data_IF_623195975329
#
_entry.id   IF_623195975329
#
_cell.length_a   1.000
_cell.length_b   1.000
_cell.length_c   1.000
_cell.angle_alpha   90.00
_cell.angle_beta   90.00
_cell.angle_gamma   90.00
#
_symmetry.space_group_name_H-M   'P 1'
#
loop_
_entity.id
_entity.type
_entity.pdbx_description
1 polymer ?
#
# COMPACT_ATOMS: atom_id res chain seq x y z
N UNK A 1 -0.56 17.92 -2.48
CA UNK A 1 -0.75 16.72 -3.41
C UNK A 1 -0.21 15.47 -2.52
N UNK A 2 -1.55 14.99 -2.73
CA UNK A 2 -1.87 13.48 -1.68
C UNK A 2 -1.93 12.03 -2.88
N UNK A 3 -0.47 11.35 -3.17
CA UNK A 3 -0.85 10.32 -4.05
C UNK A 3 -0.67 8.87 -3.00
N UNK A 4 -1.58 7.99 -3.11
CA UNK A 4 -1.07 6.74 -2.75
C UNK A 4 -0.80 5.53 -3.76
N UNK A 5 0.01 4.70 -3.28
CA UNK A 5 0.24 3.27 -3.90
C UNK A 5 0.21 2.36 -2.85
N UNK A 6 -0.69 1.68 -3.85
CA UNK A 6 -1.47 0.23 -2.66
C UNK A 6 -1.00 -1.06 -3.53
N UNK A 7 -0.87 -2.07 -3.26
CA UNK A 7 -0.59 -3.45 -3.61
C UNK A 7 -0.07 -4.53 -2.89
N UNK A 8 -0.28 -5.65 -3.29
CA UNK A 8 0.54 -6.82 -2.69
C UNK A 8 1.71 -7.08 -2.72
N UNK A 9 2.63 -7.39 -1.42
CA UNK A 9 4.07 -7.46 -1.42
C UNK A 9 4.53 -8.10 -2.45
N UNK A 10 5.51 -7.19 -2.94
CA UNK A 10 6.53 -8.30 -4.47
C UNK A 10 5.36 -7.43 -5.90
N UNK A 11 4.85 -6.79 -5.36
CA UNK A 11 4.50 -6.11 -6.20
C UNK A 11 5.19 -4.87 -7.32
N UNK A 12 6.06 -4.41 -6.04
CA UNK A 12 7.29 -3.28 -6.82
C UNK A 12 6.73 -1.86 -6.10
N UNK A 13 5.61 -1.72 -5.18
CA UNK A 13 5.32 -0.58 -4.89
C UNK A 13 6.08 0.46 -3.69
N UNK A 14 6.94 -0.25 -3.28
CA UNK A 14 7.61 0.30 -2.27
C UNK A 14 9.01 1.28 -2.82
N UNK A 15 9.35 0.52 -4.22
CA UNK A 15 10.37 1.20 -5.44
C UNK A 15 9.82 2.35 -5.74
N UNK A 16 8.75 1.89 -6.49
CA UNK A 16 7.98 3.00 -7.35
C UNK A 16 7.47 3.82 -6.50
N UNK A 17 6.87 4.32 -5.21
CA UNK A 17 6.55 5.36 -4.39
C UNK A 17 7.57 5.80 -4.26
N UNK A 18 8.64 5.52 -3.52
CA UNK A 18 10.09 6.35 -3.94
C UNK A 18 10.76 6.90 -5.05
N UNK A 19 10.65 6.75 -6.07
CA UNK A 19 10.49 7.19 -7.31
C UNK A 19 9.73 8.67 -7.43
N UNK A 20 7.77 8.05 -7.52
CA UNK A 20 7.17 9.15 -7.76
C UNK A 20 7.29 10.09 -6.88
N UNK A 21 7.62 10.03 -5.32
CA UNK A 21 8.13 11.03 -4.50
C UNK A 21 9.22 11.79 -4.67
N UNK A 22 9.83 11.49 -5.08
CA UNK A 22 11.21 11.98 -6.04
C UNK A 22 10.97 12.81 -7.05
N UNK A 23 10.42 12.61 -7.84
CA UNK A 23 9.25 12.77 -9.37
C UNK A 23 9.09 13.83 -9.17
N UNK A 24 7.86 14.29 -8.13
CA UNK A 24 6.98 15.17 -8.08
C UNK A 24 7.46 16.05 -6.12
N UNK A 25 8.50 16.00 -6.05
CA UNK A 25 9.20 16.38 -4.87
C UNK A 25 7.87 16.49 -3.73
N UNK A 26 7.88 15.16 -3.35
CA UNK A 26 6.78 14.68 -2.44
C UNK A 26 7.92 14.59 -0.86
N UNK A 27 6.59 14.30 -0.05
CA UNK A 27 6.97 13.46 1.50
C UNK A 27 7.04 12.23 0.50
N UNK A 28 7.65 10.97 1.03
CA UNK A 28 6.96 9.49 1.56
C UNK A 28 6.94 8.80 2.60
N UNK A 29 5.80 8.39 2.83
CA UNK A 29 5.44 7.55 3.71
C UNK A 29 4.69 6.26 3.88
N UNK A 30 6.14 5.19 4.37
CA UNK A 30 5.21 3.79 4.04
C UNK A 30 5.20 2.98 5.37
N UNK A 31 3.87 2.68 5.11
CA UNK A 31 3.48 1.83 6.50
C UNK A 31 4.50 0.74 6.90
N UNK A 32 5.83 0.35 6.01
CA UNK A 32 7.09 -0.71 6.43
C UNK A 32 7.93 0.27 7.78
N UNK A 33 7.86 1.87 7.48
CA UNK A 33 8.31 2.78 8.46
C UNK A 33 7.20 3.20 9.55
N UNK A 34 6.41 3.39 9.19
CA UNK A 34 5.50 3.42 10.79
C UNK A 34 5.33 2.22 11.41
N UNK A 35 5.33 1.40 10.88
CA UNK A 35 5.81 0.06 11.73
C UNK A 35 7.19 0.34 12.21
N UNK A 36 7.70 0.22 12.14
CA UNK A 36 9.22 0.30 12.68
C UNK A 36 9.22 1.58 13.74
N UNK A 37 8.28 2.76 13.44
CA UNK A 37 8.58 3.62 14.58
C UNK A 37 7.45 3.46 15.39
N UNK A 38 6.17 2.55 15.28
CA UNK A 38 5.03 2.21 16.34
C UNK A 38 6.16 0.88 17.31
N UNK A 39 7.54 -0.03 16.61
CA UNK A 39 7.61 -0.92 17.51
C UNK A 39 8.56 0.12 18.39
N UNK A 40 9.56 1.02 17.76
CA UNK A 40 10.55 1.69 18.72
C UNK A 40 9.60 2.63 19.32
N UNK A 41 8.60 3.18 19.48
CA UNK A 41 7.64 3.95 20.81
C UNK A 41 7.28 3.05 21.60
N UNK A 42 7.22 1.48 21.43
CA UNK A 42 6.60 0.50 22.51
C UNK A 42 7.87 0.34 22.39
N UNK A 43 9.48 0.15 22.88
CA UNK A 43 10.56 -0.24 22.84
C UNK A 43 10.83 -1.82 22.51
N UNK A 44 10.21 -2.18 21.44
CA UNK A 44 10.57 -3.20 20.43
C UNK A 44 11.39 -3.17 19.53
N UNK A 45 12.32 -4.09 18.97
CA UNK A 45 12.54 -4.44 17.56
C UNK A 45 11.60 -4.63 16.88
N UNK A 46 12.31 -4.17 15.21
CA UNK A 46 10.68 -4.57 13.98
C UNK A 46 10.63 -5.76 14.37
N UNK A 47 11.84 -7.06 14.60
CA UNK A 47 11.48 -8.69 14.43
C UNK A 47 10.42 -8.53 15.81
N UNK A 48 10.92 -8.30 16.71
CA UNK A 48 9.49 -8.84 17.99
C UNK A 48 8.50 -8.20 17.82
N UNK A 49 8.39 -6.80 17.42
CA UNK A 49 7.06 -6.45 17.24
C UNK A 49 6.09 -6.89 16.38
N UNK A 50 6.74 -7.60 14.62
CA UNK A 50 6.11 -8.49 13.71
C UNK A 50 5.59 -9.53 14.46
N UNK A 51 6.33 -10.26 15.48
CA UNK A 51 5.82 -11.21 16.11
C UNK A 51 4.65 -10.76 16.76
N UNK A 52 4.78 -10.08 17.72
CA UNK A 52 3.45 -9.44 19.18
C UNK A 52 2.27 -9.28 17.63
N UNK A 53 2.42 -8.56 16.83
CA UNK A 53 1.56 -8.20 15.35
C UNK A 53 0.91 -9.27 15.27
N UNK A 54 1.57 -10.69 15.01
CA UNK A 54 0.73 -12.09 14.42
C UNK A 54 -0.38 -12.45 15.60
N UNK A 55 -0.12 -12.17 16.70
CA UNK A 55 -1.04 -12.34 18.03
C UNK A 55 -1.92 -11.35 18.64
N UNK A 56 -1.64 -10.17 18.33
CA UNK A 56 -2.51 -8.69 18.81
C UNK A 56 -2.74 -7.83 17.43
N UNK A 57 -3.81 -8.01 16.75
CA UNK A 57 -4.35 -7.10 15.80
C UNK A 57 -4.50 -5.73 16.21
N UNK A 58 -4.59 -5.34 17.63
CA UNK A 58 -4.36 -3.86 18.37
C UNK A 58 -2.97 -3.24 17.33
N UNK A 59 -2.14 -4.31 17.13
CA UNK A 59 -0.93 -3.04 15.98
C UNK A 59 -1.32 -3.42 14.34
N UNK A 60 -2.16 -4.23 14.00
CA UNK A 60 -2.67 -4.12 12.62
C UNK A 60 -3.35 -2.46 12.63
N UNK A 61 -4.16 -2.35 13.56
CA UNK A 61 -5.46 -1.15 13.64
C UNK A 61 -4.32 0.09 13.72
N UNK A 62 -3.74 -0.17 14.87
CA UNK A 62 -2.84 1.12 15.45
C UNK A 62 -1.89 1.64 13.99
N UNK A 63 -1.50 0.88 13.27
CA UNK A 63 -0.77 1.22 12.13
C UNK A 63 -1.93 1.39 11.14
N UNK A 64 -3.00 0.66 11.05
CA UNK A 64 -3.87 1.96 10.18
C UNK A 64 -4.30 3.06 10.40
N UNK A 65 -4.66 3.11 11.93
CA UNK A 65 -5.12 4.32 12.27
C UNK A 65 -4.36 5.36 12.22
N UNK A 66 -2.70 5.49 12.22
CA UNK A 66 -1.86 6.14 12.56
C UNK A 66 -1.42 6.66 10.19
N UNK A 67 -1.81 5.64 9.13
CA UNK A 67 -1.40 6.10 8.15
C UNK A 67 -2.59 6.72 7.46
N UNK A 68 -3.82 6.39 8.12
CA UNK A 68 -4.98 7.31 7.95
C UNK A 68 -5.06 8.80 8.62
N UNK A 69 -4.67 8.63 9.73
CA UNK A 69 -4.06 10.49 10.66
C UNK A 69 -3.17 10.86 9.37
N UNK A 70 -2.27 10.37 8.97
CA UNK A 70 -1.01 11.12 8.01
C UNK A 70 -1.80 11.43 6.66
N UNK A 71 -2.82 10.51 5.68
CA UNK A 71 -3.47 10.75 5.23
C UNK A 71 -4.53 11.87 4.97
N UNK A 72 -4.92 12.20 6.28
CA UNK A 72 -6.18 13.00 6.40
C UNK A 72 -5.37 14.92 6.76
N UNK A 73 -4.10 15.01 7.65
CA UNK A 73 -3.20 16.18 8.10
C UNK A 73 -2.56 16.34 7.32
N UNK A 74 -1.62 15.63 6.50
CA UNK A 74 -0.60 16.10 5.79
C UNK A 74 -0.58 16.26 4.48
N UNK A 75 -0.32 17.10 3.54
CA UNK A 75 -0.36 17.01 2.18
C UNK A 75 1.42 17.13 1.70
N UNK A 76 1.19 17.00 0.14
CA UNK A 76 2.48 16.84 -0.44
C UNK A 76 3.45 15.55 -0.15
N UNK A 77 2.23 14.70 -0.21
CA UNK A 77 2.85 13.16 0.27
C UNK A 77 2.29 11.95 -0.66
N UNK A 78 3.09 11.33 -0.59
CA UNK A 78 2.98 9.60 -1.59
C UNK A 78 3.35 8.98 -0.34
N UNK A 79 1.67 8.06 0.20
CA UNK A 79 1.40 7.25 1.03
C UNK A 79 1.41 5.99 0.72
N UNK A 80 2.61 5.14 0.92
CA UNK A 80 2.94 3.52 0.14
C UNK A 80 2.25 2.67 1.76
N UNK A 81 1.59 1.38 1.57
CA UNK A 81 0.63 0.55 2.20
C UNK A 81 0.27 -0.71 1.26
N UNK A 82 -0.50 -1.28 2.22
CA UNK A 82 -1.58 -2.24 1.31
C UNK A 82 -2.77 -1.73 1.12
N UNK A 83 -3.35 -0.63 2.38
CA UNK A 83 -4.55 -0.03 2.31
C UNK A 83 -4.58 1.12 2.00
N UNK A 84 -3.20 1.50 1.41
CA UNK A 84 -3.03 3.21 1.25
C UNK A 84 -4.51 4.13 0.29
N UNK A 85 -4.74 3.30 -0.75
CA UNK A 85 -5.83 4.11 -0.83
C UNK A 85 -7.28 3.94 -0.51
N UNK A 86 -7.41 2.83 0.18
CA UNK A 86 -8.51 2.90 1.50
C UNK A 86 -8.36 3.29 2.22
N UNK A 87 -7.42 3.66 3.03
CA UNK A 87 -7.35 4.85 3.95
C UNK A 87 -7.39 5.67 4.17
N UNK A 88 -6.54 6.44 3.07
CA UNK A 88 -7.01 7.74 2.16
C UNK A 88 -7.86 8.21 2.25
N UNK A 89 -8.57 7.20 1.38
CA UNK A 89 -10.52 7.53 1.00
C UNK A 89 -10.24 8.41 0.36
N UNK A 90 -10.84 9.63 0.09
CA UNK A 90 -11.40 11.08 -1.02
C UNK A 90 -10.47 11.66 -0.59
N UNK A 91 -10.13 12.38 0.15
CA UNK A 91 -8.34 13.13 0.10
C UNK A 91 -7.21 12.85 -0.61
N UNK A 92 -7.26 11.65 -1.06
CA UNK A 92 -6.04 11.14 -1.67
C UNK A 92 -6.55 11.59 -3.41
N UNK A 93 -5.53 12.78 -3.98
CA UNK A 93 -5.22 12.96 -5.32
C UNK A 93 -5.45 12.14 -6.52
N UNK A 94 -4.61 11.13 -6.24
CA UNK A 94 -4.39 10.17 -7.16
C UNK A 94 -4.16 8.70 -6.53
N UNK A 95 -4.84 7.25 -6.80
CA UNK A 95 -5.01 5.99 -6.10
C UNK A 95 -4.44 5.16 -6.89
N UNK A 96 -3.00 4.74 -6.96
CA UNK A 96 -2.57 3.93 -7.56
C UNK A 96 -2.86 2.35 -6.95
N UNK A 97 -3.13 1.17 -7.62
CA UNK A 97 -2.68 -0.23 -7.44
C UNK A 97 -1.75 -0.69 -8.10
N UNK A 98 -0.53 -1.30 -7.61
CA UNK A 98 0.47 -2.04 -8.59
C UNK A 98 0.29 -3.52 -8.09
N UNK A 99 0.11 -4.51 -8.73
CA UNK A 99 0.48 -5.77 -8.96
C UNK A 99 1.17 -6.36 -10.28
N UNK A 100 1.37 -7.49 -9.46
CA UNK A 100 2.15 -9.15 -10.42
C UNK A 100 1.53 -10.42 -10.11
N UNK A 101 1.79 -11.03 -10.94
CA UNK A 101 1.39 -12.45 -10.87
C UNK A 101 2.24 -12.89 -9.54
N UNK A 102 1.51 -13.41 -8.39
CA UNK A 102 2.11 -14.57 -7.18
C UNK A 102 2.97 -15.03 -6.91
N UNK A 103 3.32 -15.72 -8.51
CA UNK A 103 5.08 -16.35 -8.65
C UNK A 103 6.26 -14.99 -9.03
N UNK A 104 5.44 -14.11 -9.58
CA UNK A 104 6.62 -12.96 -10.19
C UNK A 104 7.07 -12.44 -8.60
N UNK A 105 5.75 -11.95 -7.73
CA UNK A 105 6.09 -11.68 -6.83
C UNK A 105 6.79 -11.96 -5.73
N UNK A 106 6.59 -13.44 -5.50
CA UNK A 106 7.35 -14.48 -4.76
C UNK A 106 8.97 -14.71 -5.38
N UNK A 107 9.11 -14.43 -6.73
CA UNK A 107 10.13 -14.53 -7.06
C UNK A 107 11.29 -13.21 -6.45
N UNK A 108 11.05 -12.14 -6.60
CA UNK A 108 11.19 -10.93 -6.34
C UNK A 108 11.16 -11.04 -4.80
N UNK A 109 10.39 -11.59 -3.71
CA UNK A 109 10.59 -11.57 -2.40
C UNK A 109 11.62 -12.14 -2.09
N UNK A 110 11.27 -13.70 -2.63
CA UNK A 110 13.13 -14.55 -2.57
C UNK A 110 13.65 -13.91 -2.88
N UNK A 111 14.11 -13.30 -3.49
CA UNK A 111 15.87 -12.44 -3.94
C UNK A 111 16.14 -11.71 -3.02
N UNK A 112 15.07 -10.79 -2.69
CA UNK A 112 15.09 -9.77 -1.27
C UNK A 112 15.75 -10.80 0.14
N UNK A 113 14.74 -11.74 0.17
CA UNK A 113 15.09 -12.43 1.77
C UNK A 113 16.01 -13.59 1.64
N UNK A 114 16.57 -13.84 -0.01
CA UNK A 114 17.25 -14.57 -0.11
C UNK A 114 16.81 -16.40 0.69
N UNK A 115 15.44 -16.39 0.31
CA UNK A 115 14.29 -17.61 0.21
C UNK A 115 14.29 -18.35 -0.87
N UNK A 116 13.77 -19.26 -1.39
CA UNK A 116 13.16 -20.25 -2.26
C UNK A 116 12.14 -19.96 -2.78
N UNK A 117 12.06 -19.71 -4.08
CA UNK A 117 10.54 -18.71 -4.82
C UNK A 117 9.45 -19.71 -4.73
N UNK A 118 9.64 -20.75 -4.61
CA UNK A 118 8.45 -21.47 -4.73
C UNK A 118 8.08 -21.09 -2.64
N UNK A 119 8.50 -21.55 -2.10
CA UNK A 119 7.97 -21.37 -0.77
C UNK A 119 7.72 -19.67 -0.53
N UNK A 120 8.24 -18.42 -0.74
CA UNK A 120 8.37 -17.37 -0.81
C UNK A 120 6.95 -16.99 -1.52
N UNK A 121 6.38 -17.80 -2.45
CA UNK A 121 5.43 -17.78 -3.33
C UNK A 121 4.00 -18.16 -2.51
N UNK A 122 4.29 -19.35 -1.88
CA UNK A 122 3.07 -19.95 -1.29
C UNK A 122 3.05 -19.33 0.38
N UNK A 123 3.94 -19.02 1.16
CA UNK A 123 3.85 -17.78 2.21
C UNK A 123 3.33 -17.03 1.86
N UNK A 124 3.59 -16.37 0.64
CA UNK A 124 3.00 -14.97 0.48
C UNK A 124 1.30 -14.88 0.25
N UNK A 125 1.24 -15.95 -0.60
CA UNK A 125 -0.42 -15.95 -0.68
C UNK A 125 -1.35 -16.35 0.36
N UNK A 126 -0.85 -17.12 1.08
CA UNK A 126 -1.62 -17.57 2.64
C UNK A 126 -1.25 -16.39 3.76
N UNK A 127 -0.26 -15.13 3.75
CA UNK A 127 -0.54 -14.21 4.02
C UNK A 127 -1.24 -13.45 3.71
N UNK A 128 -1.47 -13.02 2.78
CA UNK A 128 -2.48 -12.46 1.46
C UNK A 128 -3.88 -12.75 1.92
N UNK A 129 -4.08 -13.88 1.73
CA UNK A 129 -5.74 -14.76 2.04
C UNK A 129 -6.03 -14.09 3.57
N UNK A 130 -4.79 -14.29 4.25
CA UNK A 130 -5.26 -14.03 6.10
C UNK A 130 -5.68 -12.23 6.30
N UNK A 131 -4.58 -11.42 5.35
CA UNK A 131 -4.88 -10.25 5.33
C UNK A 131 -5.65 -9.60 4.85
N UNK A 132 -6.81 -10.26 3.65
CA UNK A 132 -7.87 -10.27 2.96
C UNK A 132 -8.85 -10.55 4.31
N UNK A 133 -8.77 -11.30 4.85
CA UNK A 133 -10.28 -11.92 5.64
C UNK A 133 -9.87 -10.76 7.24
N UNK A 134 -8.69 -10.34 7.30
CA UNK A 134 -8.92 -9.51 8.44
C UNK A 134 -9.66 -8.12 8.31
N UNK A 135 -9.21 -7.42 7.03
CA UNK A 135 -9.32 -6.23 6.24
C UNK A 135 -11.55 -6.31 6.14
N UNK A 136 -11.43 -6.87 5.73
CA UNK A 136 -12.86 -7.47 5.79
C UNK A 136 -13.80 -7.37 7.27
N UNK A 137 -12.79 -8.07 8.05
CA UNK A 137 -13.54 -7.97 9.52
C UNK A 137 -13.78 -7.12 10.26
N UNK A 138 -12.68 -6.17 9.98
CA UNK A 138 -12.34 -5.35 10.87
C UNK A 138 -12.76 -3.67 10.18
N UNK A 139 -12.65 -3.26 8.84
CA UNK A 139 -13.10 -2.54 7.90
C UNK A 139 -14.34 -2.45 6.94
N UNK A 140 -14.60 -3.84 6.69
CA UNK A 140 -15.58 -3.87 5.58
C UNK A 140 -14.96 -3.78 4.30
N UNK A 141 -13.22 -3.70 4.23
CA UNK A 141 -12.99 -3.50 3.52
C UNK A 141 -12.52 -4.64 2.31
N UNK A 142 -13.53 -5.02 1.15
CA UNK A 142 -12.94 -5.63 0.09
C UNK A 142 -11.75 -5.29 -0.70
N UNK A 143 -10.32 -6.02 0.10
CA UNK A 143 -8.84 -5.36 -0.71
C UNK A 143 -9.07 -6.18 -2.42
N UNK A 144 -10.17 -6.88 -2.39
CA UNK A 144 -10.04 -7.45 -4.55
C UNK A 144 -10.73 -6.06 -4.96
N UNK A 145 -11.90 -5.25 -4.57
CA UNK A 145 -12.17 -4.37 -4.89
C UNK A 145 -11.68 -3.16 -5.37
N UNK A 146 -10.84 -2.65 -6.78
CA UNK A 146 -10.02 -2.13 -7.45
C UNK A 146 -10.40 -1.13 -7.84
N UNK A 147 -12.12 -0.86 -7.86
CA UNK A 147 -12.99 0.06 -8.05
C UNK A 147 -12.31 1.54 -7.82
N UNK A 148 -11.92 1.64 -6.55
CA UNK A 148 -11.70 2.99 -5.69
C UNK A 148 -10.39 3.28 -6.60
N UNK A 149 -9.38 2.61 -7.43
CA UNK A 149 -8.00 3.32 -7.76
C UNK A 149 -8.33 3.90 -9.64
N UNK A 150 -7.58 4.96 -9.20
CA UNK A 150 -7.82 5.56 -10.67
C UNK A 150 -6.48 4.95 -11.69
N UNK A 151 -5.66 3.75 -11.23
CA UNK A 151 -5.13 3.41 -12.04
C UNK A 151 -4.27 1.61 -12.12
N UNK A 152 -4.64 0.74 -12.06
CA UNK A 152 -4.23 -0.27 -11.52
C UNK A 152 -3.26 -0.93 -12.67
N UNK A 153 -2.09 -1.38 -12.02
CA UNK A 153 -0.72 -1.60 -12.92
C UNK A 153 -0.54 -2.84 -12.76
N UNK A 154 -0.25 -3.90 -13.80
CA UNK A 154 0.29 -4.93 -13.76
C UNK A 154 1.92 -4.94 -13.74
N UNK A 155 2.93 -5.05 -13.08
CA UNK A 155 4.24 -4.64 -13.34
C UNK A 155 5.19 -6.00 -14.02
N UNK A 156 4.59 -7.34 -14.15
CA UNK A 156 5.60 -7.91 -14.29
C UNK A 156 6.70 -8.28 -15.22
N UNK A 157 6.10 -7.29 -16.12
CA UNK A 157 7.02 -7.56 -17.56
C UNK A 157 7.53 -5.89 -17.51
N UNK A 158 7.52 -5.30 -16.88
CA UNK A 158 8.37 -3.82 -16.86
C UNK A 158 9.44 -3.46 -15.83
N UNK A 159 10.08 -2.77 -16.67
CA UNK A 159 11.42 -2.02 -16.03
C UNK A 159 10.57 -1.62 -14.49
N UNK A 160 11.43 -0.90 -13.26
CA UNK A 160 10.96 -0.16 -12.33
C UNK A 160 10.30 1.60 -13.48
N UNK A 161 11.53 2.47 -14.08
CA UNK A 161 11.32 3.29 -14.88
C UNK A 161 10.10 3.43 -15.80
N UNK A 162 10.20 2.17 -16.76
CA UNK A 162 9.01 2.31 -17.48
C UNK A 162 7.43 2.57 -16.44
N UNK A 163 7.29 1.54 -15.64
CA UNK A 163 6.20 1.83 -14.73
C UNK A 163 6.02 3.02 -13.69
N UNK A 164 7.49 3.88 -13.72
CA UNK A 164 7.33 4.86 -13.15
C UNK A 164 6.62 6.12 -14.38
N UNK A 165 7.72 6.12 -15.48
CA UNK A 165 6.99 6.92 -16.34
C UNK A 165 5.40 6.59 -16.77
N UNK A 166 4.45 5.60 -16.68
CA UNK A 166 3.01 5.52 -16.76
C UNK A 166 2.69 5.78 -16.20
N UNK A 167 2.86 5.90 -14.32
CA UNK A 167 2.35 6.95 -13.06
C UNK A 167 2.49 8.04 -13.53
N UNK A 168 3.84 8.30 -13.43
CA UNK A 168 3.90 10.16 -14.14
C UNK A 168 3.19 10.42 -14.90
N UNK A 169 3.07 10.11 -16.02
CA UNK A 169 2.22 10.25 -17.40
C UNK A 169 0.64 10.14 -16.93
N UNK A 170 0.34 9.28 -15.95
CA UNK A 170 -0.92 9.47 -15.58
C UNK A 170 -1.31 10.44 -14.44
N UNK A 171 -0.33 10.77 -13.76
CA UNK A 171 -0.82 11.75 -12.39
C UNK A 171 -1.02 13.29 -13.32
N UNK A 172 0.21 13.86 -14.41
CA UNK A 172 0.21 14.60 -15.24
C UNK A 172 -0.69 14.84 -16.46
N UNK A 173 -1.35 14.28 -16.35
CA UNK A 173 -2.54 14.23 -17.44
C UNK A 173 -4.03 14.06 -16.91
N UNK A 174 -4.24 13.87 -15.39
CA UNK A 174 -5.50 13.42 -14.63
C UNK A 174 -5.98 14.88 -14.61
N UNK A 175 -6.69 15.15 -15.42
CA UNK A 175 -8.15 16.27 -15.54
C UNK A 175 -8.95 15.72 -14.15
N UNK A 176 -9.08 16.68 -12.82
CA UNK A 176 -9.90 16.76 -11.72
C UNK A 176 -11.42 17.60 -12.05
N UNK A 177 -11.44 18.11 -12.85
CA UNK A 177 -12.47 19.01 -13.57
C UNK A 177 -13.25 18.61 -14.57
N UNK A 178 -13.57 17.24 -14.27
CA UNK A 178 -14.49 16.29 -15.64
C UNK A 178 -15.56 16.17 -15.40
N UNK A 179 -16.19 14.82 -15.04
CA UNK A 179 -16.82 14.10 -14.67
C UNK A 179 -16.81 13.70 -13.29
N UNK A 180 -18.08 12.79 -12.71
CA UNK A 180 -18.34 12.16 -11.34
C UNK A 180 -16.73 11.90 -10.85
N UNK A 181 -15.67 11.13 -11.73
CA UNK A 181 -14.24 11.03 -11.34
C UNK A 181 -13.99 9.97 -10.31
N UNK A 182 -13.40 9.81 -9.31
CA UNK A 182 -13.13 9.27 -8.12
C UNK A 182 -14.24 7.96 -8.08
N UNK A 183 -14.42 7.16 -7.71
CA UNK A 183 -15.14 6.44 -7.02
C UNK A 183 -15.06 6.85 -5.84
N UNK A 184 -15.99 6.93 -4.77
CA UNK A 184 -15.90 7.12 -3.31
C UNK A 184 -15.70 6.03 -2.61
N UNK A 185 -14.60 6.27 -1.35
CA UNK A 185 -14.50 4.86 -0.56
C UNK A 185 -15.66 5.16 0.10
N UNK A 186 -16.01 4.04 0.41
CA UNK A 186 -17.23 4.14 1.68
C UNK A 186 -16.63 2.69 2.72
N UNK A 187 -16.03 3.36 3.99
CA UNK A 187 -16.00 2.26 4.73
C UNK A 187 -17.09 2.40 6.00
N UNK A 188 -17.48 1.01 6.49
CA UNK A 188 -18.13 0.77 7.19
C UNK A 188 -17.59 1.27 9.04
N UNK A 189 -16.39 1.06 9.02
CA UNK A 189 -15.55 1.53 10.05
C UNK A 189 -15.39 3.20 9.81
N UNK A 190 -15.53 3.76 11.67
CA UNK A 190 -15.13 5.02 11.76
C UNK A 190 -13.34 4.23 12.48
N UNK A 191 -12.44 4.65 11.99
CA UNK A 191 -11.21 5.05 12.54
C UNK A 191 -10.93 5.94 13.81
N UNK A 192 -11.34 5.64 15.20
CA UNK A 192 -11.50 6.52 16.20
C UNK A 192 -10.35 6.29 17.08
#
# INVERSE_FOLDING_TARGET
MLLTVSGPPGSGKSTTAQLVAETFDLAHVSGGDIFRELADERGYTPLEFNKLAEENEQIDRDLDRRLREIALEEDDLVLESRLAGWLAGDEADFRFWLDAPARVRGERIAEREAKDPERATEETKAREASEAQRYEQYYGIDIQDLTIYDLSVNTARWEPDAVLDMLVTAVDEYDTDGDEGKAPVLLDYEFE
#
